data_IF_692708378600
#
_entry.id   IF_692708378600
#
_cell.length_a   1.000
_cell.length_b   1.000
_cell.length_c   1.000
_cell.angle_alpha   90.00
_cell.angle_beta   90.00
_cell.angle_gamma   90.00
#
_symmetry.space_group_name_H-M   'P 1'
#
loop_
_entity.id
_entity.type
_entity.pdbx_description
1 polymer ?
#
# COMPACT_ATOMS: atom_id res chain seq x y z
N UNK A 1 19.72 35.60 35.18
CA UNK A 1 20.60 34.27 34.48
C UNK A 1 18.96 33.05 34.09
N UNK A 2 18.42 32.97 35.36
CA UNK A 2 17.27 31.89 35.54
C UNK A 2 16.15 32.28 34.61
N UNK A 3 15.21 33.59 34.25
CA UNK A 3 14.32 34.10 33.86
C UNK A 3 15.13 33.85 32.23
N UNK A 4 16.22 34.32 31.35
CA UNK A 4 16.44 34.03 30.06
C UNK A 4 16.32 32.46 29.84
N UNK A 5 16.84 31.26 30.49
CA UNK A 5 16.77 30.06 30.34
C UNK A 5 15.34 29.33 30.41
N UNK A 6 14.39 29.95 30.93
CA UNK A 6 13.09 29.44 30.80
C UNK A 6 12.47 30.02 29.44
N UNK A 7 12.64 31.16 28.76
CA UNK A 7 12.37 31.48 27.69
C UNK A 7 12.74 30.51 26.33
N UNK A 8 14.50 30.02 26.72
CA UNK A 8 14.83 29.33 25.23
C UNK A 8 13.95 28.24 25.33
N UNK A 9 13.79 27.41 26.78
CA UNK A 9 12.95 26.33 26.66
C UNK A 9 11.79 25.65 25.95
N UNK A 10 11.39 27.28 26.18
CA UNK A 10 9.78 27.49 25.70
C UNK A 10 9.50 27.70 24.05
N UNK A 11 11.29 28.04 23.22
CA UNK A 11 10.94 28.22 21.96
C UNK A 11 11.16 27.08 21.62
N UNK A 12 11.73 25.85 21.86
CA UNK A 12 12.21 24.47 21.13
C UNK A 12 10.97 23.70 21.24
N UNK A 13 9.88 24.04 22.05
CA UNK A 13 8.81 22.21 22.12
C UNK A 13 7.87 22.81 20.90
N UNK A 14 8.00 24.00 19.85
CA UNK A 14 6.92 24.04 18.91
C UNK A 14 7.35 23.22 17.97
N UNK A 15 8.15 22.52 17.62
CA UNK A 15 8.54 22.30 16.05
C UNK A 15 8.76 20.68 15.83
N UNK A 16 7.91 20.01 17.04
CA UNK A 16 7.50 18.73 16.33
C UNK A 16 6.35 18.17 15.91
N UNK A 17 6.13 18.74 14.95
CA UNK A 17 4.71 18.45 14.22
C UNK A 17 5.03 17.13 13.38
N UNK A 18 4.44 16.22 13.72
CA UNK A 18 4.29 14.52 13.46
C UNK A 18 3.68 14.58 12.51
N UNK A 19 4.60 14.87 10.98
CA UNK A 19 3.92 14.47 10.19
C UNK A 19 3.20 13.16 10.47
N UNK A 20 1.39 13.48 10.34
CA UNK A 20 0.83 12.09 10.26
C UNK A 20 0.80 11.06 9.13
N UNK A 21 2.11 10.47 9.22
CA UNK A 21 2.00 9.43 7.49
C UNK A 21 0.91 8.71 7.46
N UNK A 22 0.14 9.34 6.06
CA UNK A 22 -1.16 8.66 5.77
C UNK A 22 -0.72 6.75 6.04
N UNK A 23 -1.87 6.53 6.39
CA UNK A 23 -1.82 5.01 6.74
C UNK A 23 -2.45 4.68 5.57
N UNK A 24 -2.81 5.14 4.13
CA UNK A 24 -3.36 4.55 3.02
C UNK A 24 -2.29 4.60 1.85
N UNK A 25 -2.13 3.44 1.38
CA UNK A 25 -1.24 3.39 -0.03
C UNK A 25 -1.43 4.05 -0.94
N UNK A 26 -0.79 5.25 -0.73
CA UNK A 26 -1.22 6.00 -1.77
C UNK A 26 0.37 6.64 -2.42
N UNK A 27 0.01 7.39 -4.05
CA UNK A 27 0.97 8.12 -4.22
C UNK A 27 0.60 9.82 -5.25
N UNK A 28 1.49 10.46 -5.68
CA UNK A 28 1.10 11.76 -5.87
C UNK A 28 1.32 12.63 -4.49
N UNK A 29 1.05 13.98 -4.57
CA UNK A 29 1.15 15.10 -3.69
C UNK A 29 0.47 14.63 -2.80
N UNK A 30 0.76 15.02 -1.55
CA UNK A 30 -0.56 14.78 -0.30
C UNK A 30 -1.28 16.05 -0.34
N UNK A 31 -0.64 17.08 -0.69
CA UNK A 31 -1.52 18.05 -0.76
C UNK A 31 -2.37 18.64 -2.06
N UNK A 32 -2.36 17.94 -2.92
CA UNK A 32 -3.58 17.37 -4.34
C UNK A 32 -4.74 17.66 -3.81
N UNK A 33 -5.54 18.51 -4.70
CA UNK A 33 -6.87 19.32 -4.15
C UNK A 33 -7.81 18.16 -4.35
N UNK A 34 -7.67 17.06 -5.20
CA UNK A 34 -8.30 16.10 -5.69
C UNK A 34 -7.48 14.97 -5.21
N UNK A 35 -8.70 14.29 -4.29
CA UNK A 35 -7.95 12.43 -4.24
C UNK A 35 -8.87 11.08 -4.89
N UNK A 36 -8.20 10.53 -5.40
CA UNK A 36 -8.91 9.78 -5.92
C UNK A 36 -8.89 8.49 -4.99
N UNK A 37 -9.62 7.71 -4.78
CA UNK A 37 -9.73 6.64 -3.51
C UNK A 37 -10.67 5.09 -4.38
N UNK A 38 -9.45 4.31 -4.87
CA UNK A 38 -9.91 3.31 -5.26
C UNK A 38 -10.13 2.07 -4.35
N UNK A 39 -11.15 1.41 -3.82
CA UNK A 39 -11.41 0.46 -3.66
C UNK A 39 -11.57 -1.01 -4.14
N UNK A 40 -10.73 -1.78 -3.76
CA UNK A 40 -10.44 -2.72 -5.33
C UNK A 40 -9.51 -4.37 -4.43
N UNK A 41 -10.26 -5.28 -4.86
CA UNK A 41 -9.54 -6.66 -4.81
C UNK A 41 -8.17 -7.04 -5.87
N UNK A 42 -7.34 -7.38 -5.07
CA UNK A 42 -6.25 -8.30 -6.10
C UNK A 42 -6.76 -9.27 -6.42
N UNK A 43 -7.87 -10.35 -6.29
CA UNK A 43 -8.19 -11.13 -6.99
C UNK A 43 -9.36 -10.83 -8.44
N UNK A 44 -9.62 -9.58 -8.05
CA UNK A 44 -10.83 -8.97 -9.07
C UNK A 44 -10.03 -8.58 -10.70
N UNK A 45 -10.78 -9.29 -11.85
CA UNK A 45 -10.23 -8.82 -12.96
C UNK A 45 -10.84 -7.50 -13.23
N UNK A 46 -11.71 -7.34 -13.03
CA UNK A 46 -12.04 -5.90 -13.56
C UNK A 46 -11.12 -4.64 -12.87
N UNK A 47 -10.50 -5.25 -11.47
CA UNK A 47 -9.45 -4.09 -10.84
C UNK A 47 -7.87 -4.14 -11.21
N UNK A 48 -7.81 -5.69 -11.49
CA UNK A 48 -6.28 -5.78 -12.96
C UNK A 48 -6.28 -4.76 -14.12
N UNK A 49 -7.66 -5.21 -14.66
CA UNK A 49 -7.77 -4.50 -15.42
C UNK A 49 -7.94 -3.40 -15.71
N UNK A 50 -8.23 -2.07 -14.72
CA UNK A 50 -8.63 -0.94 -14.41
C UNK A 50 -7.25 -0.31 -13.96
N UNK A 51 -6.18 -1.01 -13.21
CA UNK A 51 -4.78 -0.75 -13.00
C UNK A 51 -4.17 -0.81 -14.28
N UNK A 52 -3.74 -1.61 -15.21
CA UNK A 52 -2.99 -1.87 -16.33
C UNK A 52 -3.54 -1.23 -17.50
N UNK A 53 -4.78 -0.33 -17.46
CA UNK A 53 -5.40 0.50 -19.02
C UNK A 53 -5.31 1.78 -18.36
N UNK A 54 -6.30 1.85 -17.21
CA UNK A 54 -6.16 3.60 -16.66
C UNK A 54 -5.67 4.24 -15.80
N UNK A 55 -5.34 3.10 -14.36
CA UNK A 55 -4.39 3.83 -13.60
C UNK A 55 -3.14 4.48 -14.20
N UNK A 56 -2.39 3.93 -15.87
CA UNK A 56 -1.00 4.63 -16.30
C UNK A 56 -1.35 5.44 -16.73
N UNK A 57 -2.74 5.67 -17.25
CA UNK A 57 -3.63 7.27 -18.14
C UNK A 57 -3.24 8.36 -16.84
N UNK A 58 -4.01 7.72 -15.39
CA UNK A 58 -4.46 8.71 -14.96
C UNK A 58 -2.84 9.60 -13.96
N UNK A 59 -1.84 8.30 -13.81
CA UNK A 59 -0.82 8.56 -13.30
C UNK A 59 -0.17 9.82 -13.92
N UNK A 60 0.03 9.65 -15.19
CA UNK A 60 0.80 10.73 -16.33
C UNK A 60 0.34 12.04 -16.50
N UNK A 61 -0.99 11.59 -16.88
CA UNK A 61 -1.62 12.81 -16.52
C UNK A 61 -2.09 13.72 -15.84
N UNK A 62 -2.22 13.16 -14.63
CA UNK A 62 -2.61 14.04 -13.30
C UNK A 62 -1.66 13.50 -12.37
N UNK A 63 -1.46 12.56 -11.56
CA UNK A 63 -0.82 12.53 -10.64
C UNK A 63 1.07 12.54 -10.33
N UNK A 64 1.49 12.46 -11.85
CA UNK A 64 3.00 12.81 -12.01
C UNK A 64 3.28 14.30 -12.24
N UNK A 65 1.76 15.09 -12.28
CA UNK A 65 1.55 16.64 -12.50
C UNK A 65 1.29 17.10 -11.22
N UNK A 66 0.88 16.28 -10.12
CA UNK A 66 0.73 16.90 -8.87
C UNK A 66 -0.60 17.44 -8.74
N UNK A 67 -1.41 17.24 -9.84
CA UNK A 67 -3.28 17.30 -10.02
C UNK A 67 -3.96 16.88 -9.07
N UNK A 68 -3.63 15.69 -8.49
CA UNK A 68 -4.42 14.36 -8.19
C UNK A 68 -3.49 13.13 -7.40
N UNK A 69 -3.52 13.02 -6.30
CA UNK A 69 -3.60 12.23 -5.29
C UNK A 69 -4.38 10.79 -5.37
N UNK A 70 -3.80 9.58 -5.50
CA UNK A 70 -4.44 8.30 -5.72
C UNK A 70 -4.25 7.80 -4.96
N UNK A 71 -5.43 6.70 -4.20
CA UNK A 71 -5.49 6.00 -3.02
C UNK A 71 -5.66 4.66 -3.01
N UNK A 72 -5.19 3.69 -2.72
CA UNK A 72 -5.20 2.29 -3.36
C UNK A 72 -6.00 1.89 -1.56
N UNK A 73 -7.42 1.62 -1.59
CA UNK A 73 -7.88 1.05 -0.39
C UNK A 73 -8.57 -0.43 -0.84
N UNK A 74 -7.70 -1.41 0.18
CA UNK A 74 -7.93 -2.99 -0.43
C UNK A 74 -9.46 -3.20 0.05
N UNK A 75 -10.05 -4.28 -0.78
CA UNK A 75 -11.19 -4.67 -0.45
C UNK A 75 -11.15 -6.01 -0.65
N UNK A 76 -10.53 -7.19 -0.30
CA UNK A 76 -9.97 -8.34 -0.30
C UNK A 76 -11.75 -9.21 -0.34
N UNK A 77 -11.86 -9.79 -1.76
CA UNK A 77 -12.83 -10.32 -1.58
C UNK A 77 -12.87 -11.92 -1.46
N UNK A 78 -11.28 -12.49 -1.13
CA UNK A 78 -11.35 -13.88 -0.60
C UNK A 78 -10.19 -13.49 0.23
N UNK A 79 -9.57 -15.10 0.75
CA UNK A 79 -8.62 -14.64 1.56
C UNK A 79 -7.09 -14.93 0.57
N UNK A 80 -7.09 -15.39 -0.68
CA UNK A 80 -5.57 -15.01 -1.69
C UNK A 80 -5.75 -13.41 -1.86
N UNK A 81 -6.60 -12.91 -2.09
CA UNK A 81 -6.66 -11.08 -1.71
C UNK A 81 -5.94 -10.63 -0.81
N UNK A 82 -6.70 -11.09 0.49
CA UNK A 82 -6.31 -10.42 2.06
C UNK A 82 -4.50 -10.89 1.79
N UNK A 83 -4.17 -12.22 1.78
CA UNK A 83 -2.60 -12.75 1.76
C UNK A 83 -2.12 -11.74 0.66
N UNK A 84 -2.58 -11.43 -0.75
CA UNK A 84 -1.45 -11.04 -1.45
C UNK A 84 -1.40 -9.41 -1.07
N UNK A 85 -2.37 -8.58 -0.69
CA UNK A 85 -2.74 -7.21 0.19
C UNK A 85 -1.31 -7.48 1.43
N UNK A 86 -1.54 -8.22 2.48
CA UNK A 86 -0.60 -8.73 2.76
C UNK A 86 1.05 -8.55 2.89
N UNK A 87 0.68 -9.45 1.71
CA UNK A 87 2.71 -9.09 1.17
C UNK A 87 3.09 -7.50 0.33
N UNK A 88 2.35 -7.41 -0.32
CA UNK A 88 2.27 -5.73 -0.50
C UNK A 88 2.55 -4.58 0.53
N UNK A 89 1.87 -5.04 1.65
CA UNK A 89 2.17 -4.19 2.50
C UNK A 89 3.68 -4.73 3.65
N UNK A 90 4.33 -5.41 3.17
CA UNK A 90 5.72 -6.15 3.67
C UNK A 90 6.41 -5.17 3.28
N UNK A 91 6.75 -4.60 2.23
CA UNK A 91 7.11 -3.37 2.38
C UNK A 91 7.59 -2.36 3.03
N UNK A 92 8.35 -1.90 3.70
CA UNK A 92 8.34 -0.47 4.46
C UNK A 92 7.78 1.05 3.73
N UNK A 93 8.61 0.69 2.64
CA UNK A 93 8.90 1.75 1.79
C UNK A 93 7.78 2.31 0.64
N UNK A 94 6.61 2.91 0.60
CA UNK A 94 5.50 3.27 -0.05
C UNK A 94 5.45 3.26 -1.33
N UNK A 95 6.49 3.85 -2.27
CA UNK A 95 6.43 3.07 -3.34
C UNK A 95 7.26 2.16 -3.62
N UNK A 96 7.72 1.21 -2.72
CA UNK A 96 8.30 0.01 -3.54
C UNK A 96 6.76 -0.90 -3.05
N UNK A 97 5.84 -0.56 -2.24
CA UNK A 97 4.28 -1.28 -1.81
C UNK A 97 3.48 -1.14 -2.91
N UNK A 98 3.41 0.18 -3.62
CA UNK A 98 2.92 0.67 -4.92
C UNK A 98 3.33 0.00 -5.70
N UNK A 99 4.43 -0.34 -6.23
CA UNK A 99 5.51 -0.79 -7.72
C UNK A 99 5.17 -2.38 -7.45
N UNK A 100 5.27 -2.73 -6.06
CA UNK A 100 4.75 -4.33 -5.96
C UNK A 100 2.91 -4.84 -6.05
N UNK A 101 2.57 -3.62 -5.89
CA UNK A 101 0.53 -3.91 -5.42
C UNK A 101 0.62 -3.90 -7.46
N UNK A 102 1.62 -3.32 -8.34
CA UNK A 102 1.21 -2.73 -9.19
C UNK A 102 1.74 -4.02 -10.33
N UNK A 103 2.59 -4.94 -9.95
CA UNK A 103 3.18 -6.62 -10.46
C UNK A 103 2.27 -7.51 -9.88
N UNK A 104 1.65 -7.40 -8.74
CA UNK A 104 0.50 -8.10 -8.56
C UNK A 104 -0.32 -8.28 -9.18
N UNK A 105 -0.81 -7.28 -9.50
CA UNK A 105 -2.02 -7.31 -10.67
C UNK A 105 -1.53 -7.20 -12.19
N UNK A 106 -0.67 -7.10 -12.59
CA UNK A 106 -0.08 -7.93 -13.93
C UNK A 106 0.25 -9.10 -14.14
N UNK A 107 0.66 -9.74 -13.09
CA UNK A 107 0.69 -11.16 -12.76
C UNK A 107 -0.66 -11.68 -12.39
N UNK A 108 -1.72 -11.12 -12.07
CA UNK A 108 -3.15 -11.40 -11.66
C UNK A 108 -3.30 -13.42 -12.27
N UNK A 109 -3.28 -13.16 -13.26
CA UNK A 109 -3.49 -14.69 -13.78
C UNK A 109 -2.71 -15.82 -13.79
N UNK A 110 -1.41 -15.22 -13.08
CA UNK A 110 -0.65 -16.46 -13.06
C UNK A 110 -0.65 -16.66 -11.30
N UNK A 111 -0.71 -15.90 -10.62
CA UNK A 111 -1.14 -16.71 -9.02
C UNK A 111 -2.17 -16.74 -8.58
N UNK A 112 -3.45 -16.11 -9.28
CA UNK A 112 -4.72 -15.96 -8.44
C UNK A 112 -5.69 -17.33 -9.42
N UNK A 113 -4.83 -18.13 -9.32
CA UNK A 113 -5.48 -19.70 -10.20
C UNK A 113 -5.81 -20.61 -9.05
N UNK A 114 -7.08 -21.16 -9.08
CA UNK A 114 -6.98 -22.65 -8.19
C UNK A 114 -7.62 -22.15 -6.83
N UNK A 115 -8.11 -23.22 -5.87
CA UNK A 115 -8.43 -23.14 -4.87
C UNK A 115 -7.41 -23.32 -3.33
N UNK A 116 -6.45 -23.98 -3.82
CA UNK A 116 -4.79 -24.46 -3.07
C UNK A 116 -4.32 -23.12 -2.36
N UNK A 117 -4.38 -22.61 -1.08
CA UNK A 117 -4.06 -20.88 -1.02
C UNK A 117 -2.62 -21.19 -0.57
N UNK A 118 -2.39 -22.34 -0.17
CA UNK A 118 -0.69 -22.61 -0.02
C UNK A 118 0.44 -22.20 -1.56
N UNK A 119 -0.11 -22.73 -2.57
CA UNK A 119 0.32 -22.57 -3.78
C UNK A 119 0.09 -21.32 -4.18
N UNK A 120 -1.19 -20.43 -4.23
CA UNK A 120 -1.41 -19.23 -4.65
C UNK A 120 -0.40 -18.22 -3.36
N UNK A 121 -0.25 -18.51 -2.55
CA UNK A 121 1.01 -18.18 -1.28
C UNK A 121 1.85 -18.11 -2.32
N UNK A 122 2.79 -19.29 -2.69
CA UNK A 122 4.04 -19.33 -2.87
C UNK A 122 4.25 -18.68 -4.42
N UNK A 123 2.71 -18.48 -4.78
CA UNK A 123 3.29 -17.14 -6.30
C UNK A 123 3.36 -16.15 -5.82
N UNK A 124 2.45 -15.27 -4.95
CA UNK A 124 2.39 -14.61 -4.73
C UNK A 124 4.21 -14.28 -4.06
N UNK A 125 4.51 -14.88 -3.64
CA UNK A 125 5.73 -14.51 -2.82
C UNK A 125 6.85 -14.65 -3.92
N UNK A 126 6.58 -15.57 -4.63
CA UNK A 126 7.67 -14.85 -5.99
C UNK A 126 8.06 -13.75 -6.35
N UNK A 127 6.32 -13.44 -6.22
CA UNK A 127 6.30 -11.63 -7.26
C UNK A 127 7.37 -10.98 -6.42
N UNK A 128 6.78 -11.04 -4.79
CA UNK A 128 7.73 -10.64 -3.51
C UNK A 128 9.04 -10.28 -3.49
N UNK A 129 9.63 -11.55 -4.08
CA UNK A 129 10.80 -11.76 -4.66
C UNK A 129 11.80 -11.04 -5.34
N UNK A 130 10.91 -10.91 -6.64
CA UNK A 130 11.48 -10.00 -8.02
C UNK A 130 11.04 -8.41 -6.95
N UNK A 131 10.95 -7.87 -6.02
CA UNK A 131 10.38 -6.71 -5.26
C UNK A 131 11.41 -6.58 -4.53
N UNK A 132 12.52 -7.16 -4.04
CA UNK A 132 13.47 -7.13 -3.29
C UNK A 132 12.76 -7.33 -1.34
N UNK A 133 11.65 -8.63 -1.83
CA UNK A 133 11.09 -9.20 -0.40
C UNK A 133 12.32 -10.57 0.35
N UNK A 134 12.10 -10.50 0.90
CA UNK A 134 13.15 -11.74 1.30
C UNK A 134 11.55 -13.02 1.86
N UNK A 135 11.79 -14.15 1.63
CA UNK A 135 11.03 -15.20 2.50
C UNK A 135 10.31 -15.23 3.36
N UNK A 136 11.34 -14.80 4.68
CA UNK A 136 11.15 -15.10 6.22
C UNK A 136 10.39 -13.85 6.22
N UNK A 137 10.33 -12.63 5.56
CA UNK A 137 9.51 -11.47 5.96
C UNK A 137 8.14 -11.64 5.82
N UNK A 138 7.91 -12.25 4.23
CA UNK A 138 6.63 -12.51 4.13
C UNK A 138 5.98 -13.65 4.61
N UNK A 139 7.06 -15.00 5.04
CA UNK A 139 6.11 -15.55 6.08
C UNK A 139 5.65 -15.04 7.40
N UNK A 140 6.54 -13.95 7.78
CA UNK A 140 6.19 -13.32 8.84
C UNK A 140 4.97 -11.98 8.74
N UNK A 141 5.04 -11.75 8.29
CA UNK A 141 3.95 -10.90 7.67
C UNK A 141 2.56 -11.81 7.09
N UNK A 142 2.35 -12.62 6.84
CA UNK A 142 1.41 -13.79 6.47
C UNK A 142 0.58 -14.15 7.39
N UNK A 143 1.44 -14.32 8.92
CA UNK A 143 0.91 -14.28 10.00
C UNK A 143 1.17 -13.00 11.04
N UNK A 144 1.12 -12.26 10.82
CA UNK A 144 0.66 -11.15 11.97
C UNK A 144 -0.60 -10.43 11.39
N UNK A 145 -1.31 -10.97 12.69
CA UNK A 145 -2.90 -10.70 12.60
C UNK A 145 -3.12 -9.42 12.68
N UNK A 146 -2.37 -8.63 13.27
CA UNK A 146 -2.57 -6.68 13.70
C UNK A 146 -2.55 -6.25 12.13
N UNK A 147 -1.79 -6.78 11.21
CA UNK A 147 -1.82 -6.42 9.48
C UNK A 147 -2.89 -7.27 9.10
N UNK A 148 -3.52 -8.09 9.50
CA UNK A 148 -5.00 -8.54 8.43
C UNK A 148 -5.83 -7.92 8.84
N UNK A 149 -6.01 -7.49 10.39
CA UNK A 149 -7.06 -6.61 11.28
C UNK A 149 -7.16 -5.10 10.07
N UNK A 150 -5.92 -4.84 10.21
CA UNK A 150 -5.65 -3.17 9.48
C UNK A 150 -5.98 -3.48 8.26
N UNK A 151 -5.88 -4.10 7.44
CA UNK A 151 -6.10 -4.58 6.17
C UNK A 151 -7.92 -4.55 6.08
N UNK A 152 -8.40 -5.69 6.76
CA UNK A 152 -10.10 -5.54 6.70
C UNK A 152 -10.69 -4.73 7.17
N UNK A 153 -10.43 -3.92 8.37
CA UNK A 153 -10.33 -2.37 9.11
C UNK A 153 -10.78 -1.44 8.03
N UNK A 154 -10.08 -0.99 6.51
CA UNK A 154 -10.35 -0.17 5.61
C UNK A 154 -10.93 -0.77 4.83
N UNK A 155 -11.91 -1.66 4.75
CA UNK A 155 -12.86 -1.58 3.63
C UNK A 155 -13.94 -0.99 4.06
N UNK A 156 -14.02 -0.07 5.09
CA UNK A 156 -15.36 0.60 5.63
C UNK A 156 -15.26 2.55 5.34
#
# INVERSE_FOLDING_TARGET
>A
MTKLIFKIILIFTIFFSAEAKSKELGIGDVNSKVTIKVFSSLTCPACANFHSKIFYQIKEEFIDKGLVRFEHHPFPLDLAALNAEIIVRCHVDNSKKFELLGKIYEKQKLWAVGSDINKINNSIKKIGLESDLKNKDMDNCLKDENKQDEILNQRI
#
